data_IF_721912759354
#
_entry.id   IF_721912759354
#
_cell.length_a   1.000
_cell.length_b   1.000
_cell.length_c   1.000
_cell.angle_alpha   90.00
_cell.angle_beta   90.00
_cell.angle_gamma   90.00
#
_symmetry.space_group_name_H-M   'P 1'
#
loop_
_entity.id
_entity.type
_entity.pdbx_description
1 polymer ?
#
# COMPACT_ATOMS: atom_id res chain seq x y z
N UNK A 1 -5.30 -16.93 74.00
CA UNK A 1 -5.54 -18.34 74.15
C UNK A 1 -6.09 -19.05 73.07
N UNK A 2 -5.23 -20.04 73.16
CA UNK A 2 -5.58 -21.16 72.27
C UNK A 2 -5.61 -21.30 71.04
N UNK A 3 -4.38 -21.85 70.81
CA UNK A 3 -3.97 -23.79 69.96
C UNK A 3 -4.63 -23.93 69.18
N UNK A 4 -3.72 -24.27 67.79
CA UNK A 4 -2.70 -25.06 67.37
C UNK A 4 -3.58 -26.75 66.90
N UNK A 5 -3.18 -27.11 65.90
CA UNK A 5 -2.92 -28.15 65.02
C UNK A 5 -2.24 -28.52 63.73
N UNK A 6 -1.30 -27.97 63.44
CA UNK A 6 -0.57 -29.59 63.17
C UNK A 6 -1.62 -30.45 62.39
N UNK A 7 -1.36 -30.76 60.81
CA UNK A 7 -1.29 -32.05 60.55
C UNK A 7 -0.54 -32.13 58.97
N UNK A 8 0.59 -32.77 59.65
CA UNK A 8 1.42 -32.96 58.46
C UNK A 8 0.79 -34.61 57.46
N UNK A 9 0.81 -34.23 56.53
CA UNK A 9 1.06 -35.79 55.82
C UNK A 9 1.51 -35.68 53.83
N UNK A 10 2.89 -35.99 54.22
CA UNK A 10 3.37 -36.45 53.55
C UNK A 10 2.47 -36.95 51.89
N UNK A 11 3.87 -36.60 51.02
CA UNK A 11 4.19 -37.23 49.70
C UNK A 11 3.44 -38.25 49.08
N UNK A 12 3.51 -38.13 47.82
CA UNK A 12 3.94 -39.29 46.72
C UNK A 12 4.21 -38.55 45.55
N UNK A 13 5.31 -38.62 45.47
CA UNK A 13 6.21 -38.08 43.59
C UNK A 13 5.26 -39.31 42.91
N UNK A 14 4.45 -38.27 41.64
CA UNK A 14 4.74 -38.99 40.07
C UNK A 14 5.36 -37.86 39.55
N UNK A 15 6.65 -38.63 39.07
CA UNK A 15 7.54 -38.02 37.63
C UNK A 15 6.71 -38.59 36.69
N UNK A 16 5.77 -37.50 35.98
CA UNK A 16 5.56 -37.90 34.42
C UNK A 16 6.78 -37.51 33.26
N UNK A 17 7.60 -37.95 33.04
CA UNK A 17 8.29 -37.45 32.31
C UNK A 17 7.66 -37.10 30.52
N UNK A 18 7.26 -36.25 30.36
CA UNK A 18 6.44 -35.58 29.49
C UNK A 18 7.72 -35.41 28.13
N UNK A 19 7.51 -36.23 27.50
CA UNK A 19 8.74 -36.09 25.91
C UNK A 19 7.95 -34.72 25.48
N UNK A 20 8.78 -33.79 25.51
CA UNK A 20 8.42 -32.39 25.01
C UNK A 20 9.17 -32.86 23.93
N UNK A 21 8.45 -33.43 22.63
CA UNK A 21 8.72 -33.05 21.14
C UNK A 21 8.61 -32.00 21.51
N UNK A 22 9.92 -31.45 20.83
CA UNK A 22 10.13 -30.01 20.14
C UNK A 22 9.49 -30.68 18.36
N UNK A 23 8.36 -30.33 18.22
CA UNK A 23 8.54 -30.11 16.70
C UNK A 23 8.74 -28.61 16.48
N UNK A 24 9.89 -28.47 15.80
CA UNK A 24 10.68 -27.54 15.32
C UNK A 24 9.79 -26.84 13.87
N UNK A 25 8.73 -26.36 14.24
CA UNK A 25 7.69 -25.93 13.21
C UNK A 25 8.57 -24.67 12.97
N UNK A 26 9.52 -24.48 12.10
CA UNK A 26 10.22 -23.77 11.78
C UNK A 26 9.24 -22.95 10.40
N UNK A 27 8.25 -22.18 10.91
CA UNK A 27 7.59 -21.47 10.15
C UNK A 27 7.94 -20.24 9.36
N UNK A 28 8.46 -20.87 7.90
CA UNK A 28 9.29 -20.05 6.86
C UNK A 28 8.46 -19.31 6.86
N UNK A 29 8.33 -17.80 7.57
CA UNK A 29 7.53 -16.50 6.93
C UNK A 29 8.35 -16.55 5.56
N UNK A 30 7.32 -16.84 4.58
CA UNK A 30 6.98 -16.67 3.19
C UNK A 30 7.13 -14.89 3.85
N UNK A 31 8.24 -14.23 3.59
CA UNK A 31 8.04 -12.66 3.47
C UNK A 31 7.82 -12.38 2.47
N UNK A 32 5.93 -12.13 2.39
CA UNK A 32 5.28 -11.93 1.41
C UNK A 32 5.60 -10.77 0.56
N UNK A 33 6.17 -11.00 -0.65
CA UNK A 33 6.48 -9.76 -1.20
C UNK A 33 6.00 -8.91 -1.19
N UNK A 34 5.59 -7.54 -0.21
CA UNK A 34 4.84 -6.63 -0.26
C UNK A 34 5.16 -5.89 -1.64
N UNK A 35 4.00 -5.69 -2.52
CA UNK A 35 4.18 -4.90 -3.69
C UNK A 35 3.21 -4.16 -3.54
N UNK A 36 3.46 -2.57 -3.50
CA UNK A 36 1.84 -1.70 -4.23
C UNK A 36 2.59 -0.76 -5.34
N UNK A 37 1.23 -0.57 -5.78
CA UNK A 37 1.73 1.06 -6.93
C UNK A 37 0.91 2.07 -6.08
N UNK A 38 1.38 3.16 -6.14
CA UNK A 38 0.59 4.44 -5.85
C UNK A 38 0.34 5.09 -7.25
N UNK A 39 -0.71 5.21 -7.69
CA UNK A 39 -0.81 6.16 -8.78
C UNK A 39 -1.17 7.32 -8.43
N UNK A 40 -0.26 8.60 -8.72
CA UNK A 40 -0.06 10.04 -8.71
C UNK A 40 -0.69 10.92 -9.44
N UNK A 41 -1.77 11.64 -9.11
CA UNK A 41 -1.87 12.77 -10.24
C UNK A 41 -1.99 13.60 -9.82
N UNK A 42 -1.12 14.69 -10.43
CA UNK A 42 -0.40 15.78 -9.82
C UNK A 42 -1.48 16.55 -10.68
N UNK A 43 -1.75 18.16 -10.33
CA UNK A 43 -2.27 18.92 -10.75
C UNK A 43 -2.45 20.45 -10.36
N UNK A 44 -2.32 21.36 -11.07
CA UNK A 44 -2.52 22.95 -10.58
C UNK A 44 -4.06 22.84 -10.07
N UNK A 45 -4.15 24.53 -9.36
CA UNK A 45 -5.64 24.40 -9.21
C UNK A 45 -6.29 25.16 -10.24
N UNK A 46 -5.41 25.60 -11.09
CA UNK A 46 -6.15 25.84 -12.54
C UNK A 46 -6.05 24.74 -13.39
N UNK A 47 -6.54 24.13 -13.93
CA UNK A 47 -6.79 22.83 -15.09
C UNK A 47 -7.44 23.03 -16.34
N UNK A 48 -6.85 22.70 -17.07
CA UNK A 48 -6.67 22.55 -18.16
C UNK A 48 -8.01 21.32 -18.66
N UNK A 49 -8.63 21.40 -19.85
CA UNK A 49 -9.23 20.21 -20.09
C UNK A 49 -9.00 18.76 -20.48
N UNK A 50 -7.94 18.76 -20.82
CA UNK A 50 -6.83 17.72 -20.50
C UNK A 50 -6.35 17.06 -19.37
N UNK A 51 -5.89 18.31 -18.05
CA UNK A 51 -5.50 18.16 -17.34
C UNK A 51 -6.89 16.98 -16.64
N UNK A 52 -7.99 17.92 -16.74
CA UNK A 52 -9.35 16.92 -16.34
C UNK A 52 -9.44 15.74 -16.86
N UNK A 53 -9.65 15.31 -17.87
CA UNK A 53 -9.58 14.34 -18.93
C UNK A 53 -8.79 12.72 -18.34
N UNK A 54 -7.07 13.28 -18.07
CA UNK A 54 -6.27 12.55 -17.09
C UNK A 54 -6.60 12.21 -15.89
N UNK A 55 -7.23 12.52 -15.25
CA UNK A 55 -7.48 12.14 -13.86
C UNK A 55 -8.63 11.29 -13.92
N UNK A 56 -9.95 11.91 -14.87
CA UNK A 56 -11.08 10.84 -15.59
C UNK A 56 -10.93 9.49 -15.83
N UNK A 57 -9.79 9.42 -16.86
CA UNK A 57 -9.18 8.35 -17.73
C UNK A 57 -8.52 7.56 -16.63
N UNK A 58 -7.84 8.28 -15.34
CA UNK A 58 -7.09 7.43 -15.11
C UNK A 58 -8.07 6.65 -13.87
N UNK A 59 -9.33 7.57 -13.58
CA UNK A 59 -10.32 6.99 -12.37
C UNK A 59 -10.68 5.97 -12.74
N UNK A 60 -11.42 6.29 -14.18
CA UNK A 60 -11.96 5.08 -15.17
C UNK A 60 -10.97 3.55 -15.17
N UNK A 61 -10.12 3.75 -15.92
CA UNK A 61 -9.28 2.62 -16.24
C UNK A 61 -9.20 1.73 -14.96
N UNK A 62 -8.60 2.15 -13.64
CA UNK A 62 -8.58 1.58 -12.24
C UNK A 62 -9.79 0.98 -12.00
N UNK A 63 -10.73 1.76 -11.63
CA UNK A 63 -12.36 1.54 -11.41
C UNK A 63 -12.87 0.44 -12.30
N UNK A 64 -12.52 0.42 -13.98
CA UNK A 64 -13.00 -0.66 -14.33
C UNK A 64 -11.98 -1.62 -14.47
N UNK A 65 -10.69 -1.77 -14.60
CA UNK A 65 -9.66 -2.81 -14.22
C UNK A 65 -9.13 -3.73 -13.26
N UNK A 66 -8.64 -1.89 -12.48
CA UNK A 66 -8.13 -2.84 -11.09
C UNK A 66 -9.02 -2.94 -9.79
N UNK A 67 -10.38 -2.98 -10.07
CA UNK A 67 -10.93 -2.84 -8.68
C UNK A 67 -10.74 -3.63 -7.26
N UNK A 68 -10.14 -4.92 -7.75
CA UNK A 68 -9.76 -5.58 -6.67
C UNK A 68 -8.30 -5.28 -6.33
N UNK A 69 -7.50 -4.81 -7.10
CA UNK A 69 -6.17 -4.31 -6.50
C UNK A 69 -6.48 -2.85 -5.68
N UNK A 70 -7.47 -2.08 -6.24
CA UNK A 70 -7.95 -0.80 -4.72
C UNK A 70 -8.38 -1.28 -4.06
N UNK A 71 -8.87 -2.87 -3.91
CA UNK A 71 -10.01 -2.96 -2.70
C UNK A 71 -9.29 -3.54 -1.78
N UNK A 72 -7.59 -3.90 -2.43
CA UNK A 72 -6.95 -4.60 -1.37
C UNK A 72 -5.55 -3.72 -1.04
N UNK A 73 -6.11 -2.73 -1.20
CA UNK A 73 -4.83 -1.51 -1.45
C UNK A 73 -3.80 -1.61 -2.14
N UNK A 74 -3.47 -2.81 -2.94
CA UNK A 74 -2.45 -2.64 -3.55
C UNK A 74 -1.98 -2.02 -4.71
N UNK A 75 -3.24 -1.47 -5.01
CA UNK A 75 -3.20 -0.22 -5.88
C UNK A 75 -3.83 0.98 -5.40
N UNK A 76 -3.55 1.70 -5.41
CA UNK A 76 -3.75 3.29 -4.61
C UNK A 76 -4.02 4.84 -5.16
N UNK A 77 -4.64 5.24 -5.92
CA UNK A 77 -5.45 6.33 -6.56
C UNK A 77 -4.95 7.61 -5.83
N UNK A 78 -4.48 8.86 -6.01
CA UNK A 78 -4.38 10.14 -5.34
C UNK A 78 -4.45 11.13 -6.03
N UNK A 79 -5.28 12.23 -5.88
CA UNK A 79 -5.04 13.36 -6.56
C UNK A 79 -5.00 14.56 -6.07
N UNK A 80 -3.87 15.11 -6.38
CA UNK A 80 -2.81 15.82 -5.55
C UNK A 80 -2.84 17.32 -6.35
N UNK A 81 -2.87 18.51 -5.18
CA UNK A 81 -2.94 19.69 -6.07
C UNK A 81 -1.64 20.41 -5.40
N UNK A 82 -0.88 20.92 -6.32
CA UNK A 82 0.57 21.32 -6.08
C UNK A 82 0.94 22.60 -5.59
N UNK A 83 -0.58 23.20 -5.86
CA UNK A 83 -0.69 24.76 -5.41
C UNK A 83 -1.00 24.55 -4.02
N UNK A 84 -1.47 23.64 -3.38
CA UNK A 84 -1.52 23.85 -1.80
C UNK A 84 -0.58 23.26 -0.88
N UNK A 85 -0.49 23.97 0.21
CA UNK A 85 1.05 23.93 0.74
C UNK A 85 1.04 22.54 1.42
N UNK A 86 0.17 22.07 2.36
CA UNK A 86 -0.02 20.47 2.73
C UNK A 86 0.43 19.57 1.62
N UNK A 87 0.63 20.02 0.29
CA UNK A 87 1.13 18.89 -0.84
C UNK A 87 2.34 19.19 -1.53
N UNK A 88 2.93 20.36 -0.67
CA UNK A 88 4.39 20.84 -1.26
C UNK A 88 5.84 20.04 -1.20
N UNK A 89 5.42 18.69 0.25
CA UNK A 89 6.26 17.48 0.50
C UNK A 89 6.18 16.88 -0.46
N UNK A 90 5.08 16.18 -0.89
CA UNK A 90 4.93 15.49 -2.13
C UNK A 90 5.54 15.48 -3.18
N UNK A 91 4.78 16.74 -3.84
CA UNK A 91 5.23 17.70 -5.30
C UNK A 91 6.54 17.70 -5.46
N UNK A 92 7.56 18.39 -4.59
CA UNK A 92 8.75 18.28 -4.42
C UNK A 92 9.86 16.87 -4.58
N UNK A 93 9.10 15.69 -3.74
CA UNK A 93 9.13 14.86 -3.66
C UNK A 93 9.17 14.03 -4.91
N UNK A 94 8.15 14.05 -5.52
CA UNK A 94 8.41 13.37 -7.15
C UNK A 94 8.17 14.61 -8.02
N UNK A 95 9.31 15.85 -7.87
CA UNK A 95 9.88 16.87 -8.59
C UNK A 95 8.54 17.38 -9.71
N UNK A 96 6.96 17.21 -9.12
CA UNK A 96 5.86 18.24 -10.09
C UNK A 96 5.65 19.60 -9.29
N UNK A 97 5.62 20.00 -10.31
CA UNK A 97 5.14 21.14 -10.58
C UNK A 97 3.76 21.82 -10.83
N UNK A 98 3.09 20.74 -11.28
CA UNK A 98 1.58 21.11 -12.34
C UNK A 98 1.52 19.74 -12.97
N UNK A 99 0.61 19.52 -13.81
CA UNK A 99 -0.30 18.55 -13.96
C UNK A 99 0.95 17.61 -14.23
N UNK A 100 1.15 15.94 -14.06
CA UNK A 100 1.63 14.73 -13.69
C UNK A 100 1.11 13.99 -13.33
N UNK A 101 1.00 12.39 -14.18
CA UNK A 101 0.55 11.32 -13.88
C UNK A 101 1.92 10.66 -13.33
N UNK A 102 2.02 10.25 -12.45
CA UNK A 102 3.53 9.38 -11.62
C UNK A 102 2.60 7.96 -11.47
N UNK A 103 3.44 7.23 -11.41
CA UNK A 103 3.35 5.69 -10.52
C UNK A 103 4.78 5.71 -10.10
N UNK A 104 4.57 5.66 -8.66
CA UNK A 104 5.08 4.96 -7.55
C UNK A 104 5.18 3.19 -7.44
N UNK A 105 6.33 2.63 -7.87
CA UNK A 105 6.20 1.02 -7.75
C UNK A 105 7.11 0.62 -6.67
N UNK A 106 6.93 0.17 -5.42
CA UNK A 106 7.05 0.06 -4.34
C UNK A 106 7.01 -1.49 -3.90
N UNK A 107 8.32 -2.12 -4.05
CA UNK A 107 8.63 -3.72 -4.04
C UNK A 107 10.21 -3.97 -3.14
N UNK A 108 9.39 -4.65 -2.19
CA UNK A 108 10.23 -5.06 -0.42
C UNK A 108 11.41 -3.87 -0.19
N UNK A 109 10.32 -2.43 -0.13
CA UNK A 109 11.12 -1.13 0.85
C UNK A 109 12.13 -0.24 -0.64
N UNK A 110 11.76 -1.17 -1.77
CA UNK A 110 12.37 0.24 -2.77
C UNK A 110 11.26 0.22 -3.41
N UNK A 111 11.52 2.02 -3.98
CA UNK A 111 11.02 2.76 -4.36
C UNK A 111 11.39 3.05 -6.29
N UNK A 112 10.17 3.13 -7.27
CA UNK A 112 10.50 2.82 -8.85
C UNK A 112 9.17 4.25 -9.39
N UNK A 113 9.78 5.21 -9.67
CA UNK A 113 9.06 5.92 -10.16
C UNK A 113 8.83 5.81 -11.53
N UNK A 114 7.86 5.59 -11.99
CA UNK A 114 7.78 5.61 -13.79
C UNK A 114 7.08 7.02 -14.11
N UNK A 115 7.59 8.34 -14.80
CA UNK A 115 6.29 9.44 -15.30
C UNK A 115 5.78 8.84 -16.84
N UNK A 116 4.65 9.39 -16.62
CA UNK A 116 4.12 8.41 -17.72
C UNK A 116 2.96 10.17 -18.20
N UNK A 117 3.49 11.33 -17.75
CA UNK A 117 2.82 12.56 -17.73
C UNK A 117 3.09 12.90 -19.76
N UNK A 118 4.14 12.17 -20.58
CA UNK A 118 3.92 12.40 -21.61
C UNK A 118 2.52 11.85 -22.17
N UNK A 119 2.60 10.64 -21.96
CA UNK A 119 1.54 9.56 -22.12
C UNK A 119 0.38 10.01 -21.88
N UNK A 120 -0.02 10.44 -20.56
CA UNK A 120 -1.35 10.83 -20.12
C UNK A 120 -1.78 12.27 -21.20
N UNK A 121 -0.53 13.11 -21.44
CA UNK A 121 -1.12 14.22 -22.41
C UNK A 121 -1.57 13.68 -23.52
N UNK A 122 -0.65 12.77 -24.40
CA UNK A 122 -0.72 12.31 -25.19
C UNK A 122 -2.64 11.80 -25.74
N UNK A 123 -2.80 10.80 -24.51
CA UNK A 123 -4.04 10.16 -25.27
C UNK A 123 -4.86 10.74 -23.73
N UNK A 124 -4.79 11.75 -23.11
CA UNK A 124 -5.61 12.52 -22.43
C UNK A 124 -7.29 12.54 -23.04
N UNK A 125 -7.32 12.46 -23.88
CA UNK A 125 -8.51 12.93 -24.74
C UNK A 125 -9.03 11.83 -25.40
N UNK A 126 -8.23 10.34 -25.38
CA UNK A 126 -9.05 9.08 -26.01
C UNK A 126 -9.19 8.17 -24.80
N UNK A 127 -10.31 7.94 -24.56
CA UNK A 127 -10.16 6.94 -23.17
C UNK A 127 -9.87 5.94 -23.43
N UNK A 128 -10.26 5.20 -24.66
CA UNK A 128 -10.12 3.90 -25.14
C UNK A 128 -8.64 3.61 -25.28
N UNK A 129 -7.92 4.89 -25.68
CA UNK A 129 -6.66 4.46 -25.89
C UNK A 129 -5.61 4.72 -24.56
N UNK A 130 -6.10 5.40 -23.91
CA UNK A 130 -5.48 5.66 -22.77
C UNK A 130 -5.49 4.56 -21.96
N UNK A 131 -6.81 3.88 -21.65
CA UNK A 131 -7.21 2.72 -20.54
C UNK A 131 -6.27 1.69 -20.96
N UNK A 132 -6.09 0.93 -22.42
CA UNK A 132 -5.24 0.10 -22.77
C UNK A 132 -4.02 0.09 -23.11
N UNK A 133 -3.17 1.22 -22.30
CA UNK A 133 -1.84 1.86 -22.49
C UNK A 133 -1.58 2.06 -20.70
N UNK A 134 -2.25 2.32 -20.10
CA UNK A 134 -2.07 2.62 -19.35
C UNK A 134 -2.10 1.43 -17.31
#
# INVERSE_FOLDING_TARGET
>A
MKTIKFFTLVAFGLILASCNGQSDNKSKSVAESTSKIEVLDFHSTHRCMTCTAIEANTRYTLDSYFSKELAANTITFQVINVDEKENETIAEQFEASGTALILNVIKNGKEKKIDLTDFAFMNGNDQDTFSKEL
#
